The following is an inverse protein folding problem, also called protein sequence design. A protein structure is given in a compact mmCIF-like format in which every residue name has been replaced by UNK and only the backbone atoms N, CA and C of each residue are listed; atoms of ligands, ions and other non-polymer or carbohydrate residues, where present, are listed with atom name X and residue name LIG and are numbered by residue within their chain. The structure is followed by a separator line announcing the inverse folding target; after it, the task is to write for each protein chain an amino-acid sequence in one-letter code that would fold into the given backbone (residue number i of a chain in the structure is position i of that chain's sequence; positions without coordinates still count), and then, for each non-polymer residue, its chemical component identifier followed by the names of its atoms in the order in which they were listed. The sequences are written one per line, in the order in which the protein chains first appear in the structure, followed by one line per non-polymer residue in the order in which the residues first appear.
data_IF_925527624004
#
_entry.id   IF_925527624004
#
_cell.length_a   1.000
_cell.length_b   1.000
_cell.length_c   1.000
_cell.angle_alpha   90.00
_cell.angle_beta   90.00
_cell.angle_gamma   90.00
#
_symmetry.space_group_name_H-M   'P 1'
#
loop_
_entity.id
_entity.type
_entity.pdbx_description
1 polymer ?
#
# COMPACT_ATOMS: atom_id res chain seq x y z
N UNK A 1 18.38 6.32 -16.61
CA UNK A 1 18.78 6.71 -15.78
C UNK A 1 18.18 8.12 -15.22
N UNK A 2 17.79 8.58 -16.41
CA UNK A 2 17.19 10.20 -16.54
C UNK A 2 15.68 10.27 -15.69
N UNK A 3 14.89 9.04 -16.10
CA UNK A 3 13.83 8.62 -15.45
C UNK A 3 13.71 8.30 -14.07
N UNK A 4 14.63 7.56 -13.35
CA UNK A 4 14.96 7.56 -12.16
C UNK A 4 15.21 8.77 -11.30
N UNK A 5 16.07 9.67 -12.20
CA UNK A 5 16.22 10.89 -11.19
C UNK A 5 14.95 11.86 -11.05
N UNK A 6 13.90 11.93 -12.10
CA UNK A 6 12.54 12.16 -12.06
C UNK A 6 11.72 11.72 -10.97
N UNK A 7 11.73 10.62 -10.95
CA UNK A 7 10.63 9.84 -10.17
C UNK A 7 11.33 9.92 -8.49
N UNK A 8 12.71 9.50 -8.13
CA UNK A 8 12.94 10.06 -6.97
C UNK A 8 12.58 11.36 -6.38
N UNK A 9 13.00 12.59 -7.48
CA UNK A 9 12.61 13.65 -7.09
C UNK A 9 10.96 13.89 -6.84
N UNK A 10 10.16 13.32 -7.25
CA UNK A 10 8.83 13.27 -7.26
C UNK A 10 8.46 12.68 -6.12
N UNK A 11 8.89 11.56 -5.38
CA UNK A 11 8.90 10.83 -4.42
C UNK A 11 9.22 12.10 -3.50
N UNK A 12 10.60 12.37 -3.68
CA UNK A 12 10.88 13.53 -1.90
C UNK A 12 9.89 14.44 -1.95
N UNK A 13 9.72 15.20 -2.80
CA UNK A 13 8.68 16.13 -3.31
C UNK A 13 7.18 15.59 -2.49
N UNK A 14 6.70 14.60 -3.28
CA UNK A 14 5.32 13.77 -2.79
C UNK A 14 5.71 13.68 -0.81
N UNK A 15 7.09 13.43 -0.01
CA UNK A 15 7.16 12.56 0.96
C UNK A 15 7.44 13.90 1.99
N UNK A 16 8.10 15.17 1.23
CA UNK A 16 7.90 16.63 2.21
C UNK A 16 6.31 17.02 2.08
N UNK A 17 5.69 16.88 1.40
CA UNK A 17 4.22 17.56 0.82
C UNK A 17 3.06 16.83 2.67
N UNK A 18 3.23 15.41 2.55
CA UNK A 18 2.90 14.58 3.71
C UNK A 18 3.43 14.60 4.95
N UNK A 19 4.88 14.94 5.02
CA UNK A 19 5.01 15.49 6.13
C UNK A 19 4.77 16.59 6.77
N UNK A 20 4.56 17.91 5.85
CA UNK A 20 3.60 19.11 6.13
C UNK A 20 2.03 18.83 6.63
N UNK A 21 1.50 17.79 6.13
CA UNK A 21 0.35 17.64 6.26
C UNK A 21 -0.23 16.61 7.85
N UNK A 22 1.02 16.58 8.51
CA UNK A 22 1.16 15.17 9.49
C UNK A 22 0.80 15.85 10.48
N UNK A 23 0.84 16.84 10.95
CA UNK A 23 0.78 17.48 12.58
C UNK A 23 -0.38 17.85 12.82
N UNK A 24 -1.37 18.01 11.74
CA UNK A 24 -2.61 18.87 11.66
C UNK A 24 -3.98 18.08 12.37
N UNK A 25 -3.43 16.34 11.97
CA UNK A 25 -5.17 15.90 11.97
C UNK A 25 -5.12 15.74 13.57
N UNK A 26 -3.91 15.29 14.43
CA UNK A 26 -4.22 14.87 16.39
C UNK A 26 -5.01 16.30 16.95
N UNK A 27 -4.34 17.49 16.54
CA UNK A 27 -4.33 18.81 16.81
C UNK A 27 -5.94 19.29 17.21
N UNK A 28 -6.63 18.79 15.66
CA UNK A 28 -8.15 19.01 14.88
C UNK A 28 -8.96 18.24 15.51
N UNK A 29 -9.01 17.23 16.55
CA UNK A 29 -10.36 16.19 17.01
C UNK A 29 -10.10 16.66 18.57
N UNK A 30 -8.85 17.65 19.20
CA UNK A 30 -8.52 17.91 20.81
C UNK A 30 -9.46 19.12 20.80
N UNK A 31 -9.63 20.11 19.49
CA UNK A 31 -10.26 22.02 19.61
C UNK A 31 -11.71 21.44 19.71
N UNK A 32 -12.21 20.62 19.00
CA UNK A 32 -13.52 20.36 18.47
C UNK A 32 -14.17 19.96 19.72
N UNK A 33 -13.24 19.02 20.83
CA UNK A 33 -13.90 18.87 21.75
C UNK A 33 -13.77 19.99 22.81
N UNK A 34 -15.16 20.57 23.43
CA UNK A 34 -15.08 21.82 24.52
C UNK A 34 -14.99 20.87 25.00
N UNK A 35 -13.96 22.13 26.28
CA UNK A 35 -13.80 21.91 27.72
C UNK A 35 -13.98 20.94 28.40
N UNK A 36 -13.70 19.76 28.83
CA UNK A 36 -14.46 18.92 29.74
C UNK A 36 -12.49 18.40 29.87
N UNK A 37 -12.08 18.59 31.14
CA UNK A 37 -10.56 18.55 31.42
C UNK A 37 -10.03 17.25 31.14
N UNK A 38 -9.51 16.97 30.04
CA UNK A 38 -8.74 15.78 29.94
C UNK A 38 -8.12 15.51 30.96
N UNK A 39 -8.19 14.71 31.67
CA UNK A 39 -6.98 13.98 32.31
C UNK A 39 -5.58 13.14 32.36
N UNK A 40 -4.52 14.11 32.56
CA UNK A 40 -3.07 14.35 32.74
C UNK A 40 -2.67 12.87 31.75
N UNK A 41 -3.64 12.14 32.14
CA UNK A 41 -2.96 10.55 31.63
C UNK A 41 -3.71 10.33 30.57
N UNK A 42 -3.86 10.61 29.44
CA UNK A 42 -4.35 9.81 28.84
C UNK A 42 -3.80 10.16 27.31
N UNK A 43 -3.09 10.83 27.31
CA UNK A 43 -1.60 11.70 27.13
C UNK A 43 0.18 11.00 26.29
N UNK A 44 -0.53 9.59 26.47
CA UNK A 44 0.96 8.94 25.45
C UNK A 44 0.79 8.96 24.70
N UNK A 45 1.25 9.56 23.98
CA UNK A 45 1.10 9.87 22.75
C UNK A 45 1.37 8.70 21.55
N UNK A 46 0.71 8.20 20.65
CA UNK A 46 1.15 6.84 19.75
C UNK A 46 2.68 6.77 19.80
N UNK A 47 3.41 6.02 20.14
CA UNK A 47 4.81 5.97 20.09
C UNK A 47 5.28 5.76 18.58
N UNK A 48 4.07 5.64 17.59
CA UNK A 48 4.27 5.36 16.23
C UNK A 48 3.52 6.37 15.90
N UNK A 49 3.63 7.40 14.79
CA UNK A 49 3.18 8.78 14.17
C UNK A 49 1.92 7.49 13.52
N UNK A 50 1.26 8.36 12.78
CA UNK A 50 0.15 7.96 12.54
C UNK A 50 0.55 7.29 10.96
N UNK A 51 1.25 7.90 10.11
CA UNK A 51 2.08 8.13 8.63
C UNK A 51 3.04 6.87 8.88
N UNK A 52 3.52 6.23 9.38
CA UNK A 52 4.84 4.99 9.99
C UNK A 52 3.64 3.88 9.60
N UNK A 53 2.31 3.68 9.95
CA UNK A 53 1.15 3.10 10.11
C UNK A 53 1.22 2.35 8.61
N UNK A 54 0.06 3.60 8.10
CA UNK A 54 0.17 3.83 6.91
C UNK A 54 0.87 3.11 5.78
N UNK A 55 2.17 3.88 5.75
CA UNK A 55 3.54 3.23 4.83
C UNK A 55 3.70 1.55 5.13
N UNK A 56 3.94 1.10 6.79
CA UNK A 56 3.73 -0.28 6.58
C UNK A 56 2.49 -1.23 6.31
N UNK A 57 1.50 -0.72 6.60
CA UNK A 57 0.32 -1.50 5.89
C UNK A 57 0.66 -1.47 4.30
N UNK A 58 0.73 -0.01 3.68
CA UNK A 58 0.80 -0.12 2.18
C UNK A 58 2.02 -1.57 1.47
N UNK A 59 3.20 -0.96 1.84
CA UNK A 59 4.40 -2.28 2.12
C UNK A 59 3.84 -3.45 1.95
N UNK A 60 2.95 -3.54 3.05
CA UNK A 60 2.36 -5.35 3.30
C UNK A 60 1.22 -5.21 1.91
N UNK A 61 0.75 -4.71 1.64
CA UNK A 61 0.29 -4.60 0.45
C UNK A 61 0.53 -5.07 -1.04
N UNK A 62 1.60 -4.65 -0.77
CA UNK A 62 2.22 -4.33 -1.95
C UNK A 62 3.27 -5.98 -2.12
N UNK A 63 3.70 -6.79 -1.14
CA UNK A 63 4.32 -7.48 -0.80
C UNK A 63 3.11 -8.79 -0.98
N UNK A 64 1.91 -8.54 -0.70
CA UNK A 64 1.00 -9.43 -0.31
C UNK A 64 0.36 -9.63 -1.87
N UNK A 65 0.17 -8.34 -2.83
CA UNK A 65 -0.05 -8.79 -3.72
C UNK A 65 0.76 -9.12 -4.87
N UNK A 66 2.12 -8.92 -4.66
CA UNK A 66 3.45 -9.94 -5.65
C UNK A 66 3.27 -10.92 -5.53
N UNK A 67 3.28 -11.93 -4.01
CA UNK A 67 2.87 -12.89 -3.87
C UNK A 67 1.85 -13.70 -4.78
N UNK A 68 0.49 -13.22 -4.30
CA UNK A 68 -0.62 -13.19 -5.34
C UNK A 68 -0.41 -13.51 -6.85
N UNK A 69 0.10 -12.56 -7.19
CA UNK A 69 0.54 -12.53 -8.44
C UNK A 69 1.50 -13.53 -8.56
N UNK A 70 2.44 -14.33 -8.24
CA UNK A 70 3.35 -15.33 -8.45
C UNK A 70 2.58 -16.09 -8.37
N UNK A 71 2.14 -16.43 -7.57
CA UNK A 71 1.28 -17.76 -7.49
C UNK A 71 0.26 -18.33 -8.28
N UNK A 72 -0.72 -16.61 -8.74
CA UNK A 72 -1.56 -16.93 -9.95
C UNK A 72 -1.29 -17.20 -11.15
N UNK A 73 0.29 -17.08 -11.64
CA UNK A 73 1.36 -16.82 -12.57
C UNK A 73 1.65 -18.34 -12.56
N UNK A 74 2.23 -18.97 -11.76
CA UNK A 74 2.59 -20.41 -11.65
C UNK A 74 1.69 -21.16 -11.89
N UNK A 75 0.03 -21.37 -11.38
CA UNK A 75 -0.96 -22.27 -10.97
C UNK A 75 -1.58 -22.08 -12.56
N UNK A 76 -1.86 -20.93 -13.22
CA UNK A 76 -2.85 -20.74 -14.11
C UNK A 76 -2.09 -20.36 -15.72
N UNK A 77 -1.26 -19.20 -15.57
CA UNK A 77 -0.64 -18.85 -16.99
C UNK A 77 0.34 -19.85 -17.39
N UNK A 78 1.20 -20.24 -16.80
CA UNK A 78 2.37 -21.45 -16.89
C UNK A 78 1.93 -22.97 -16.83
N UNK A 79 0.68 -23.04 -16.52
CA UNK A 79 -0.16 -24.53 -16.80
C UNK A 79 -0.62 -24.83 -18.44
N UNK A 80 0.40 -25.77 -19.00
CA UNK A 80 0.16 -26.51 -20.35
C UNK A 80 -1.20 -26.31 -20.55
N UNK A 81 -1.40 -25.98 -22.02
CA UNK A 81 -2.92 -26.13 -22.54
C UNK A 81 -3.20 -27.82 -22.94
N UNK A 82 -3.57 -28.60 -21.82
CA UNK A 82 -3.29 -30.08 -22.93
C UNK A 82 -4.89 -29.62 -23.63
N UNK A 83 -4.81 -29.51 -25.13
CA UNK A 83 -5.87 -29.34 -26.09
C UNK A 83 -6.52 -30.78 -26.14
N UNK A 84 -7.69 -31.25 -25.06
CA UNK A 84 -8.22 -32.16 -25.47
C UNK A 84 -9.34 -31.82 -26.49
N UNK A 85 -8.83 -31.80 -27.78
CA UNK A 85 -9.79 -31.89 -29.23
C UNK A 85 -9.67 -33.13 -29.57
N UNK A 86 -10.10 -33.97 -30.08
CA UNK A 86 -10.15 -34.94 -31.27
C UNK A 86 -10.18 -34.05 -32.40
N UNK A 87 -8.81 -34.55 -33.12
CA UNK A 87 -9.07 -33.68 -34.25
C UNK A 87 -10.03 -34.90 -35.25
N UNK A 88 -10.88 -34.41 -35.99
CA UNK A 88 -11.37 -34.77 -36.71
C UNK A 88 -10.66 -35.62 -37.88
N UNK A 89 -10.57 -36.41 -38.12
CA UNK A 89 -9.37 -37.48 -38.80
C UNK A 89 -10.07 -37.20 -40.63
N UNK A 90 -9.43 -36.74 -41.51
CA UNK A 90 -9.92 -35.96 -42.87
C UNK A 90 -9.80 -37.04 -43.79
N UNK A 91 -10.40 -38.14 -43.76
CA UNK A 91 -9.86 -39.21 -44.75
C UNK A 91 -10.23 -38.67 -46.53
N UNK A 92 -9.21 -39.11 -46.77
CA UNK A 92 -8.22 -38.67 -48.10
C UNK A 92 -9.73 -38.65 -49.10
#
# INVERSE_FOLDING_TARGET
MKFLRSTVCYIAILAILFTLCADEVEGRRKILMGRKSITRTYLRGNAVPAYVIIILVGIGQIILGGILYVALRKKIIAAPVTASYAVARQEP
#
